data_IF_763968270246
#
_entry.id   IF_763968270246
#
_cell.length_a   1.000
_cell.length_b   1.000
_cell.length_c   1.000
_cell.angle_alpha   90.00
_cell.angle_beta   90.00
_cell.angle_gamma   90.00
#
_symmetry.space_group_name_H-M   'P 1'
#
loop_
_entity.id
_entity.type
_entity.pdbx_description
1 polymer ?
#
# COMPACT_ATOMS: atom_id res chain seq x y z
N UNK A 1 5.02 31.32 47.32
CA UNK A 1 5.83 30.13 47.85
C UNK A 1 6.04 29.31 46.53
N UNK A 2 7.34 29.81 45.80
CA UNK A 2 7.96 28.66 44.67
C UNK A 2 8.64 27.20 45.49
N UNK A 3 8.01 26.72 44.44
CA UNK A 3 9.12 24.98 44.07
C UNK A 3 9.59 25.43 42.81
N UNK A 4 10.64 25.22 42.89
CA UNK A 4 11.40 24.84 41.63
C UNK A 4 12.15 23.64 41.45
N UNK A 5 12.18 22.65 40.14
CA UNK A 5 12.05 21.83 40.15
C UNK A 5 13.32 21.44 39.33
N UNK A 6 14.34 21.10 39.87
CA UNK A 6 16.09 20.24 39.07
C UNK A 6 15.44 19.34 38.35
N UNK A 7 15.87 19.19 36.97
CA UNK A 7 16.14 18.40 36.43
C UNK A 7 17.67 17.99 36.22
N UNK A 8 18.22 17.34 36.57
CA UNK A 8 19.67 16.21 36.56
C UNK A 8 19.27 15.66 35.07
N UNK A 9 20.45 15.63 34.11
CA UNK A 9 20.80 15.28 32.93
C UNK A 9 21.63 14.06 33.46
N UNK A 10 21.72 13.13 33.19
CA UNK A 10 22.83 11.97 32.92
C UNK A 10 22.94 11.74 31.96
N UNK A 11 24.35 11.88 31.53
CA UNK A 11 25.25 11.89 30.45
C UNK A 11 25.47 10.12 30.74
N UNK A 12 25.59 9.19 29.79
CA UNK A 12 25.88 7.79 29.68
C UNK A 12 27.06 7.73 28.78
N UNK A 13 28.62 7.67 28.61
CA UNK A 13 29.36 7.58 27.49
C UNK A 13 28.94 6.13 27.55
N UNK A 14 29.12 5.00 26.54
CA UNK A 14 30.00 3.73 26.59
C UNK A 14 30.06 3.88 24.98
N UNK A 15 31.66 3.34 25.28
CA UNK A 15 32.81 3.07 24.41
C UNK A 15 32.86 1.92 23.91
N UNK A 16 33.13 1.42 22.57
CA UNK A 16 34.10 0.50 21.90
C UNK A 16 34.13 -1.20 22.33
N UNK A 17 34.16 -1.63 21.20
CA UNK A 17 35.08 -2.45 21.08
C UNK A 17 33.97 -3.93 20.98
N UNK A 18 34.44 -4.49 19.44
CA UNK A 18 35.39 -5.84 18.80
C UNK A 18 34.93 -6.14 17.46
N UNK A 19 36.27 -6.50 16.68
CA UNK A 19 36.13 -6.55 15.88
C UNK A 19 36.25 -8.43 15.62
N UNK A 20 35.46 -9.14 15.09
CA UNK A 20 35.85 -10.25 14.59
C UNK A 20 35.55 -10.99 13.51
N UNK A 21 36.87 -11.01 12.84
CA UNK A 21 37.45 -11.90 11.77
C UNK A 21 36.94 -13.41 12.15
N UNK A 22 35.93 -13.85 11.05
CA UNK A 22 35.74 -15.46 11.01
C UNK A 22 35.57 -15.50 9.48
N UNK A 23 37.13 -16.12 9.12
CA UNK A 23 37.53 -17.01 7.48
C UNK A 23 37.13 -18.41 7.69
N UNK A 24 36.08 -18.67 6.73
CA UNK A 24 35.25 -19.98 6.50
C UNK A 24 35.81 -20.60 5.40
N UNK A 25 36.75 -21.72 5.18
CA UNK A 25 37.66 -22.10 4.26
C UNK A 25 36.49 -22.85 3.12
N UNK A 26 36.58 -22.98 1.82
CA UNK A 26 36.09 -24.14 0.85
C UNK A 26 36.28 -25.74 1.31
N UNK A 27 34.94 -26.60 1.14
CA UNK A 27 35.56 -27.67 0.84
C UNK A 27 34.90 -28.38 -0.38
N UNK A 28 35.38 -28.69 -1.33
CA UNK A 28 34.65 -29.25 -2.41
C UNK A 28 34.73 -30.65 -2.38
N UNK A 29 33.09 -31.39 -2.45
CA UNK A 29 33.59 -32.84 -2.60
C UNK A 29 32.58 -32.72 -3.96
N UNK A 30 33.78 -33.39 -4.78
CA UNK A 30 33.30 -34.18 -6.45
C UNK A 30 33.13 -35.70 -5.83
N UNK A 31 31.77 -36.20 -6.44
CA UNK A 31 31.85 -37.61 -5.99
C UNK A 31 30.90 -38.56 -7.44
N UNK A 32 31.68 -38.78 -8.22
CA UNK A 32 30.74 -39.62 -9.15
C UNK A 32 30.88 -41.19 -8.87
N UNK A 33 29.50 -41.64 -10.07
CA UNK A 33 29.92 -43.20 -10.75
C UNK A 33 28.55 -43.54 -9.91
N UNK A 34 28.03 -44.86 -11.07
CA UNK A 34 27.81 -45.38 -11.95
C UNK A 34 26.15 -46.37 -11.86
N UNK A 35 25.60 -46.51 -13.37
CA UNK A 35 25.32 -47.19 -13.59
C UNK A 35 24.00 -48.71 -12.82
N UNK A 36 22.91 -48.75 -13.31
CA UNK A 36 22.12 -50.05 -13.36
C UNK A 36 21.04 -49.91 -13.51
N UNK A 37 20.64 -50.70 -14.76
CA UNK A 37 19.20 -50.81 -14.99
C UNK A 37 18.60 -51.40 -15.08
N UNK A 38 16.63 -51.34 -15.76
CA UNK A 38 15.68 -52.21 -14.94
C UNK A 38 14.39 -51.40 -15.78
N UNK A 39 14.00 -51.56 -17.13
CA UNK A 39 13.32 -51.20 -17.85
C UNK A 39 11.75 -52.12 -17.20
N UNK A 40 10.58 -51.13 -16.92
CA UNK A 40 9.29 -51.71 -17.83
C UNK A 40 8.41 -50.58 -17.82
N UNK A 41 7.41 -50.00 -18.72
CA UNK A 41 6.76 -48.67 -18.99
C UNK A 41 5.36 -48.95 -18.23
N UNK A 42 5.26 -48.46 -17.70
CA UNK A 42 4.01 -48.39 -17.09
C UNK A 42 3.13 -46.91 -17.36
N UNK A 43 2.63 -47.30 -18.45
CA UNK A 43 1.67 -46.23 -19.23
C UNK A 43 1.19 -45.44 -17.86
N UNK A 44 1.16 -44.00 -17.23
CA UNK A 44 0.08 -43.85 -16.54
C UNK A 44 -0.24 -42.75 -17.05
N UNK A 45 -1.72 -42.68 -17.41
CA UNK A 45 -2.72 -41.34 -17.69
C UNK A 45 -2.20 -40.06 -17.16
N UNK A 46 -1.75 -39.19 -17.71
CA UNK A 46 -1.21 -37.89 -17.78
C UNK A 46 -3.02 -37.24 -17.75
N UNK A 47 -3.30 -36.67 -16.47
CA UNK A 47 -4.11 -35.57 -15.76
C UNK A 47 -3.76 -34.13 -16.57
N UNK A 48 -4.94 -33.64 -16.95
CA UNK A 48 -4.07 -32.24 -17.81
C UNK A 48 -3.86 -31.16 -17.10
N UNK A 49 -2.68 -31.00 -17.35
CA UNK A 49 -2.06 -29.80 -16.70
C UNK A 49 -3.13 -28.66 -16.35
N UNK A 50 -3.44 -28.56 -15.48
CA UNK A 50 -3.94 -27.24 -15.21
C UNK A 50 -3.17 -26.02 -15.28
N UNK A 51 -3.51 -25.36 -16.56
CA UNK A 51 -2.78 -24.08 -16.53
C UNK A 51 -2.79 -23.01 -15.33
N UNK A 52 -1.38 -22.95 -14.78
CA UNK A 52 -1.33 -21.89 -13.96
C UNK A 52 -1.02 -20.64 -15.04
N UNK A 53 -1.87 -19.57 -14.75
CA UNK A 53 -2.27 -19.09 -15.96
C UNK A 53 -0.50 -17.86 -14.83
N UNK A 54 0.46 -18.23 -15.68
CA UNK A 54 1.68 -17.35 -14.70
C UNK A 54 1.14 -15.90 -14.43
N UNK A 55 0.86 -15.26 -13.47
CA UNK A 55 0.79 -13.88 -13.18
C UNK A 55 2.08 -13.16 -13.77
N UNK A 56 2.13 -12.48 -14.55
CA UNK A 56 3.36 -11.83 -15.25
C UNK A 56 3.63 -10.73 -14.20
N UNK A 57 5.35 -11.35 -13.61
CA UNK A 57 5.77 -10.44 -12.32
C UNK A 57 5.35 -9.22 -12.99
N UNK A 58 4.95 -8.34 -12.20
CA UNK A 58 4.82 -6.70 -12.50
C UNK A 58 6.33 -6.18 -13.06
N UNK A 59 6.10 -6.06 -14.14
CA UNK A 59 7.32 -5.50 -14.70
C UNK A 59 7.44 -3.93 -14.35
N UNK A 60 8.60 -3.81 -12.98
CA UNK A 60 8.74 -2.73 -12.96
C UNK A 60 9.25 -1.75 -13.44
N UNK A 61 8.14 -0.77 -13.55
CA UNK A 61 8.43 0.26 -14.86
C UNK A 61 9.96 0.91 -14.96
N UNK A 62 10.82 1.84 -15.41
CA UNK A 62 11.81 2.26 -15.13
C UNK A 62 11.91 3.44 -14.11
N UNK A 63 10.45 3.69 -14.15
CA UNK A 63 10.52 4.60 -13.23
C UNK A 63 10.65 6.23 -13.67
N UNK A 64 11.72 7.33 -13.16
CA UNK A 64 12.27 8.47 -13.67
C UNK A 64 13.68 8.25 -14.64
N UNK A 65 13.35 8.97 -15.68
CA UNK A 65 14.66 9.26 -16.76
C UNK A 65 15.35 10.44 -16.71
N UNK A 66 16.56 10.54 -17.21
CA UNK A 66 17.25 11.79 -17.23
C UNK A 66 16.27 12.97 -18.45
N UNK A 67 16.03 14.00 -18.04
CA UNK A 67 15.00 14.32 -18.88
C UNK A 67 16.37 14.79 -20.33
N UNK A 68 16.21 15.21 -21.59
CA UNK A 68 16.78 16.19 -22.52
C UNK A 68 17.46 17.12 -22.18
N UNK A 69 18.87 17.63 -22.06
CA UNK A 69 19.28 18.56 -21.30
C UNK A 69 18.03 20.03 -21.54
N UNK A 70 17.67 19.92 -22.92
CA UNK A 70 16.73 21.22 -23.72
C UNK A 70 15.92 21.59 -22.51
N UNK A 71 15.31 20.66 -21.71
CA UNK A 71 13.42 20.87 -21.23
C UNK A 71 14.14 20.42 -20.08
N UNK A 72 15.26 20.26 -19.17
CA UNK A 72 15.33 19.86 -18.05
C UNK A 72 15.67 20.95 -16.63
N UNK A 73 16.08 22.67 -17.93
CA UNK A 73 16.24 23.80 -17.31
C UNK A 73 14.70 24.42 -16.82
N UNK A 74 14.25 24.76 -15.89
CA UNK A 74 13.01 25.60 -15.32
C UNK A 74 12.82 26.59 -15.92
N UNK A 75 13.72 27.29 -16.09
CA UNK A 75 13.45 28.19 -17.35
C UNK A 75 12.81 27.99 -18.95
N UNK A 76 13.20 26.83 -19.16
CA UNK A 76 12.59 25.88 -20.34
C UNK A 76 10.89 26.23 -20.49
N UNK A 77 10.55 25.76 -18.85
CA UNK A 77 9.42 25.43 -18.37
C UNK A 77 8.05 27.18 -18.36
N UNK A 78 9.25 28.19 -17.67
CA UNK A 78 8.66 29.43 -16.96
C UNK A 78 8.14 29.90 -18.58
N UNK A 79 8.25 30.13 -19.51
CA UNK A 79 7.66 29.91 -21.22
C UNK A 79 6.65 29.85 -21.48
N UNK A 80 6.39 28.53 -20.56
CA UNK A 80 5.43 27.47 -20.92
C UNK A 80 4.14 27.84 -19.94
N UNK A 81 4.47 27.36 -19.24
CA UNK A 81 3.56 27.37 -17.75
C UNK A 81 3.50 29.05 -16.90
N UNK A 82 2.68 29.60 -17.45
CA UNK A 82 2.22 30.90 -16.84
C UNK A 82 2.66 30.69 -15.57
N UNK A 83 3.81 31.53 -14.79
CA UNK A 83 4.31 31.61 -13.85
C UNK A 83 4.00 33.01 -13.46
N UNK A 84 3.93 33.46 -11.68
CA UNK A 84 3.85 34.77 -11.41
C UNK A 84 4.76 34.88 -10.79
N UNK A 85 5.86 36.06 -11.44
CA UNK A 85 7.26 36.26 -11.31
C UNK A 85 7.20 37.31 -9.73
N UNK A 86 7.82 36.27 -8.76
CA UNK A 86 7.72 36.39 -7.28
C UNK A 86 6.59 35.77 -6.36
N UNK A 87 5.88 35.58 -7.07
CA UNK A 87 4.80 33.96 -6.43
C UNK A 87 4.93 32.80 -6.77
N UNK A 88 4.93 32.37 -8.10
CA UNK A 88 5.00 31.04 -8.87
C UNK A 88 6.92 30.75 -9.36
N UNK A 89 7.39 29.53 -8.75
CA UNK A 89 8.18 29.10 -9.44
C UNK A 89 8.53 27.45 -9.85
N UNK A 90 8.87 27.43 -11.27
CA UNK A 90 9.06 26.08 -11.55
C UNK A 90 10.02 25.31 -10.51
N UNK A 91 9.63 24.13 -10.00
CA UNK A 91 10.75 23.50 -8.73
C UNK A 91 11.51 22.48 -9.44
N UNK A 92 10.71 21.52 -9.87
CA UNK A 92 11.01 20.48 -10.47
C UNK A 92 10.80 19.77 -12.20
N UNK A 93 11.56 19.36 -12.26
CA UNK A 93 11.34 18.85 -14.03
C UNK A 93 11.55 17.00 -14.04
N UNK A 94 11.00 16.30 -14.16
CA UNK A 94 11.40 15.09 -14.05
C UNK A 94 10.58 14.27 -15.35
N UNK A 95 11.69 13.33 -15.58
CA UNK A 95 10.92 12.85 -16.86
C UNK A 95 10.48 11.41 -16.84
N UNK A 96 9.84 10.61 -17.79
CA UNK A 96 9.67 9.49 -17.45
C UNK A 96 8.86 9.35 -18.91
N UNK A 97 8.17 7.11 -18.92
CA UNK A 97 7.18 7.01 -19.82
C UNK A 97 6.22 7.04 -19.41
N UNK A 98 5.07 7.67 -19.10
CA UNK A 98 3.89 8.03 -18.18
C UNK A 98 2.88 7.56 -19.70
N UNK A 99 3.01 7.48 -20.41
CA UNK A 99 1.95 7.30 -21.26
C UNK A 99 1.50 5.84 -22.56
N UNK A 100 3.07 4.71 -21.59
CA UNK A 100 3.12 3.66 -22.14
C UNK A 100 3.42 3.32 -23.37
N UNK A 101 4.31 4.58 -23.71
CA UNK A 101 5.20 5.01 -25.26
C UNK A 101 6.58 4.73 -24.62
N UNK A 102 7.97 4.78 -26.05
CA UNK A 102 8.85 5.00 -25.74
C UNK A 102 9.28 6.36 -25.37
N UNK A 103 8.14 6.95 -26.14
CA UNK A 103 8.75 8.34 -26.28
C UNK A 103 8.58 9.25 -24.31
N UNK A 104 9.04 10.05 -23.61
CA UNK A 104 9.28 10.43 -22.56
C UNK A 104 8.40 12.05 -22.61
N UNK A 105 7.71 11.88 -21.00
CA UNK A 105 6.85 12.70 -20.61
C UNK A 105 7.47 13.59 -19.27
N UNK A 106 7.18 14.60 -19.53
CA UNK A 106 7.67 15.77 -18.18
C UNK A 106 6.45 15.68 -17.19
N UNK A 107 6.74 15.43 -15.87
CA UNK A 107 6.74 16.04 -14.68
C UNK A 107 7.32 17.33 -13.92
N UNK A 108 6.46 18.25 -14.21
CA UNK A 108 7.16 19.59 -13.99
C UNK A 108 5.95 20.43 -12.79
N UNK A 109 6.98 20.15 -11.41
CA UNK A 109 6.16 21.06 -10.28
C UNK A 109 6.20 22.65 -10.59
N UNK A 110 5.13 23.35 -10.16
CA UNK A 110 5.43 24.64 -9.98
C UNK A 110 4.83 25.31 -8.13
N UNK A 111 5.81 25.64 -7.52
CA UNK A 111 5.90 26.02 -5.84
C UNK A 111 4.97 27.83 -6.09
N UNK A 112 4.41 27.59 -5.08
CA UNK A 112 3.81 28.89 -4.84
C UNK A 112 4.83 29.30 -3.94
N UNK A 113 5.36 30.88 -3.33
CA UNK A 113 5.89 31.28 -2.46
C UNK A 113 4.94 31.23 -1.53
N UNK A 114 5.34 30.87 -0.18
CA UNK A 114 4.55 31.32 0.81
C UNK A 114 4.93 29.77 1.94
N UNK A 115 3.52 30.31 3.12
CA UNK A 115 4.18 29.20 4.04
C UNK A 115 3.16 28.34 3.96
N UNK A 116 2.03 28.49 3.04
CA UNK A 116 1.58 27.00 2.90
C UNK A 116 2.03 26.44 1.77
N UNK A 117 3.12 26.25 1.14
CA UNK A 117 3.95 25.78 0.20
C UNK A 117 3.19 24.93 -0.73
N UNK A 118 2.03 25.61 -1.15
CA UNK A 118 1.41 24.92 -2.42
C UNK A 118 2.40 25.02 -3.61
N UNK A 119 1.48 23.34 -4.16
CA UNK A 119 2.02 22.98 -5.20
C UNK A 119 1.26 22.54 -6.35
N UNK A 120 1.45 23.02 -7.61
CA UNK A 120 0.81 22.44 -8.97
C UNK A 120 1.82 21.62 -9.61
N UNK A 121 0.89 20.76 -10.03
CA UNK A 121 1.40 19.62 -10.71
C UNK A 121 1.03 19.33 -12.22
N UNK A 122 2.14 19.47 -13.53
CA UNK A 122 1.93 18.95 -14.95
C UNK A 122 2.71 17.89 -15.13
N UNK A 123 1.86 17.61 -15.91
CA UNK A 123 2.45 16.84 -16.91
C UNK A 123 2.25 16.47 -18.22
N UNK A 124 3.44 16.99 -19.29
CA UNK A 124 3.66 17.51 -20.85
C UNK A 124 4.20 15.89 -21.64
N UNK A 125 3.55 15.81 -22.95
CA UNK A 125 4.26 15.17 -23.74
C UNK A 125 4.80 16.46 -24.95
N UNK A 126 5.73 15.62 -25.79
CA UNK A 126 5.67 16.92 -26.94
C UNK A 126 7.40 17.45 -26.66
N UNK A 127 8.10 17.07 -25.57
CA UNK A 127 8.46 18.04 -24.15
C UNK A 127 9.67 18.89 -24.95
N UNK A 128 10.36 18.55 -25.97
CA UNK A 128 11.08 19.28 -26.92
C UNK A 128 10.44 20.49 -27.85
N UNK A 129 9.03 19.97 -27.90
CA UNK A 129 8.52 21.20 -29.20
C UNK A 129 9.05 22.50 -28.21
N UNK A 130 8.43 23.49 -29.30
CA UNK A 130 8.30 25.14 -28.32
C UNK A 130 6.65 25.18 -27.94
N UNK A 131 5.85 23.86 -28.57
CA UNK A 131 4.20 24.17 -28.06
C UNK A 131 3.79 22.57 -27.10
N UNK A 132 4.54 21.60 -26.08
CA UNK A 132 4.73 21.19 -25.59
C UNK A 132 2.66 20.77 -25.11
N UNK A 133 2.49 19.59 -25.34
CA UNK A 133 0.96 19.38 -25.14
C UNK A 133 0.53 19.13 -23.75
N UNK A 134 0.04 19.65 -22.96
CA UNK A 134 -0.54 19.27 -21.68
C UNK A 134 -1.46 18.13 -21.03
N UNK A 135 -0.83 17.09 -21.05
CA UNK A 135 -1.70 16.04 -20.16
C UNK A 135 -2.10 15.64 -18.97
N UNK A 136 -1.78 15.97 -18.57
CA UNK A 136 -2.71 15.96 -16.55
C UNK A 136 -2.24 17.39 -16.16
N UNK A 137 -2.84 17.90 -14.79
CA UNK A 137 -2.67 19.19 -14.21
C UNK A 137 -3.66 18.78 -12.89
N UNK A 138 -2.76 18.79 -11.55
CA UNK A 138 -3.16 19.26 -10.59
C UNK A 138 -2.77 20.32 -9.88
N UNK A 139 -3.70 20.85 -9.42
CA UNK A 139 -3.54 22.02 -8.68
C UNK A 139 -3.67 22.22 -7.16
N UNK A 140 -2.77 22.61 -6.11
CA UNK A 140 -3.53 23.66 -5.25
C UNK A 140 -2.95 22.29 -3.79
N UNK A 141 -1.87 21.11 -4.23
CA UNK A 141 -1.07 20.82 -2.68
C UNK A 141 -1.02 21.43 -1.84
N UNK A 142 -1.44 21.34 -0.83
CA UNK A 142 -1.07 21.75 0.56
C UNK A 142 0.24 21.27 0.98
N UNK A 143 1.15 21.63 1.00
CA UNK A 143 3.00 21.26 1.39
C UNK A 143 3.10 20.01 0.33
N UNK A 144 2.88 20.49 -1.21
CA UNK A 144 2.85 18.69 -1.31
C UNK A 144 4.05 18.78 -1.95
N UNK A 145 4.13 17.62 -2.46
CA UNK A 145 5.29 17.06 -3.21
C UNK A 145 4.66 15.64 -4.51
N UNK A 146 5.59 15.63 -5.43
CA UNK A 146 5.51 14.64 -6.69
C UNK A 146 6.74 14.29 -7.63
N UNK A 147 6.63 13.03 -7.93
CA UNK A 147 7.19 12.19 -8.31
C UNK A 147 6.68 11.16 -9.52
N UNK A 148 7.73 10.90 -10.02
CA UNK A 148 7.36 9.43 -10.73
C UNK A 148 7.90 8.05 -10.03
N UNK A 149 6.57 7.31 -9.69
CA UNK A 149 6.88 5.74 -9.43
C UNK A 149 7.53 4.83 -10.35
N UNK A 150 8.35 3.78 -9.43
CA UNK A 150 9.04 2.75 -10.61
C UNK A 150 7.85 2.23 -11.56
N UNK A 151 6.66 2.20 -11.34
CA UNK A 151 5.73 1.80 -12.18
C UNK A 151 4.92 2.66 -13.18
N UNK A 152 5.80 3.72 -13.42
CA UNK A 152 5.69 4.82 -14.77
C UNK A 152 4.47 5.79 -14.58
N UNK A 153 4.04 5.94 -13.11
CA UNK A 153 2.17 6.79 -12.64
C UNK A 153 3.11 7.96 -12.17
N UNK A 154 2.40 8.55 -11.65
CA UNK A 154 2.66 10.02 -11.21
C UNK A 154 1.67 10.00 -9.41
N UNK A 155 3.17 9.95 -8.99
CA UNK A 155 2.53 10.05 -7.27
C UNK A 155 2.13 11.40 -6.88
N UNK A 156 1.60 11.37 -5.75
CA UNK A 156 1.74 12.84 -5.22
C UNK A 156 1.23 12.36 -3.80
N UNK A 157 1.62 13.56 -3.08
CA UNK A 157 1.69 13.67 -0.99
C UNK A 157 1.19 15.14 -0.58
N UNK A 158 0.16 15.05 -0.40
CA UNK A 158 0.07 16.75 0.29
C UNK A 158 -0.53 16.48 1.94
N UNK A 159 -0.27 17.65 2.40
CA UNK A 159 -0.99 17.62 4.11
C UNK A 159 -2.48 17.67 3.66
N UNK A 160 -3.24 16.91 4.52
CA UNK A 160 -4.91 17.24 4.68
C UNK A 160 -4.91 18.22 5.89
N UNK A 161 -5.13 19.53 5.76
CA UNK A 161 -5.69 19.99 7.37
C UNK A 161 -6.36 19.81 8.29
N UNK A 162 -7.73 18.81 7.77
CA UNK A 162 -8.69 18.49 8.40
C UNK A 162 -8.85 17.00 8.93
N UNK A 163 -7.17 16.37 8.48
CA UNK A 163 -7.18 14.87 8.85
C UNK A 163 -6.82 15.40 10.72
N UNK A 164 -7.11 14.02 11.48
CA UNK A 164 -6.98 14.17 13.09
C UNK A 164 -5.45 14.13 13.09
N UNK A 165 -4.51 13.86 12.17
CA UNK A 165 -3.28 13.46 12.62
C UNK A 165 -2.93 15.04 12.75
N UNK A 166 -3.46 16.22 12.04
CA UNK A 166 -2.84 17.45 11.57
C UNK A 166 -3.99 18.30 12.27
N UNK A 167 -4.61 18.15 12.84
CA UNK A 167 -5.55 19.21 13.60
C UNK A 167 -5.18 19.10 14.92
N UNK A 168 -4.72 21.05 14.87
CA UNK A 168 -4.31 22.03 15.70
C UNK A 168 -2.87 22.07 15.96
N UNK A 169 -2.25 21.52 14.68
CA UNK A 169 -0.65 21.70 14.61
C UNK A 169 -0.51 22.59 13.82
N UNK A 170 0.43 23.45 13.99
CA UNK A 170 1.46 24.55 12.81
C UNK A 170 1.79 24.23 11.62
N UNK A 171 1.76 25.34 10.60
CA UNK A 171 1.62 24.23 9.41
C UNK A 171 3.55 23.76 9.42
N UNK A 172 4.02 24.35 10.30
CA UNK A 172 5.31 23.41 9.58
C UNK A 172 5.74 21.92 10.85
N UNK A 173 5.01 21.79 11.53
CA UNK A 173 5.01 20.11 12.06
C UNK A 173 3.51 19.70 11.88
N UNK A 174 3.08 20.12 10.69
CA UNK A 174 2.21 19.25 10.19
C UNK A 174 2.53 18.17 8.96
N UNK A 175 2.24 16.50 9.43
CA UNK A 175 2.07 15.70 8.40
C UNK A 175 1.69 15.18 7.05
N UNK A 176 2.33 15.36 5.83
CA UNK A 176 1.40 14.42 4.66
C UNK A 176 1.50 13.51 4.95
N UNK A 177 -0.27 13.09 4.36
CA UNK A 177 -1.08 11.99 4.95
C UNK A 177 -1.74 12.27 3.73
N UNK A 178 -1.98 12.41 2.57
CA UNK A 178 -3.01 12.62 1.55
C UNK A 178 -2.26 11.93 0.53
N UNK A 179 -2.11 10.80 0.17
CA UNK A 179 -1.28 10.63 -0.94
C UNK A 179 -2.65 9.90 -2.08
N UNK A 180 -2.24 10.15 -3.26
CA UNK A 180 -2.72 9.62 -4.82
C UNK A 180 -1.75 9.33 -5.69
N UNK A 181 -2.33 8.24 -6.67
CA UNK A 181 -1.58 7.44 -7.69
C UNK A 181 -2.47 7.69 -8.66
N UNK A 182 -2.12 8.34 -9.84
CA UNK A 182 -2.14 8.92 -11.07
C UNK A 182 -1.64 7.88 -12.65
N UNK A 183 -2.35 7.15 -13.21
CA UNK A 183 -1.56 5.99 -14.33
C UNK A 183 -2.40 6.91 -15.48
N UNK A 184 -1.72 6.57 -16.69
CA UNK A 184 -2.43 7.19 -17.85
C UNK A 184 -3.52 6.24 -18.50
N UNK A 185 -4.23 6.66 -18.61
CA UNK A 185 -5.76 6.19 -19.47
C UNK A 185 -6.15 6.53 -21.05
N UNK A 186 -5.75 5.23 -21.80
CA UNK A 186 -5.84 5.64 -23.35
C UNK A 186 -7.76 6.09 -23.36
N UNK A 187 -8.56 5.86 -22.78
CA UNK A 187 -9.50 5.95 -23.30
C UNK A 187 -10.30 7.38 -22.81
N UNK A 188 -9.42 7.87 -21.64
CA UNK A 188 -9.53 9.23 -21.13
C UNK A 188 -8.62 10.61 -21.87
N UNK A 189 -7.96 9.86 -22.46
CA UNK A 189 -6.65 11.28 -22.83
C UNK A 189 -6.05 11.73 -21.64
N UNK A 190 -5.73 11.05 -20.73
CA UNK A 190 -5.06 11.83 -19.56
C UNK A 190 -4.54 10.80 -18.37
N UNK A 191 -4.05 11.22 -17.26
CA UNK A 191 -3.92 10.51 -16.06
C UNK A 191 -4.97 10.39 -15.11
N UNK A 192 -5.40 9.18 -14.92
CA UNK A 192 -6.73 8.97 -13.63
C UNK A 192 -6.71 8.51 -12.25
N UNK A 193 -6.75 8.58 -11.50
CA UNK A 193 -6.64 8.05 -10.35
C UNK A 193 -6.83 6.72 -10.04
N UNK A 194 -6.10 5.53 -9.60
CA UNK A 194 -5.88 4.33 -9.80
C UNK A 194 -5.41 4.19 -7.98
N UNK A 195 -6.21 2.79 -7.66
CA UNK A 195 -5.64 2.27 -6.32
C UNK A 195 -4.40 1.22 -5.97
N UNK A 196 -3.63 1.54 -5.51
CA UNK A 196 -2.79 0.70 -4.84
C UNK A 196 -3.20 -0.58 -4.34
N UNK A 197 -2.67 -1.70 -4.65
CA UNK A 197 -3.01 -2.93 -4.47
C UNK A 197 -2.80 -3.55 -3.00
N UNK A 198 -2.04 -2.88 -2.29
CA UNK A 198 -1.89 -3.15 -1.01
C UNK A 198 -2.82 -2.38 0.27
N UNK A 199 -2.61 -3.58 1.59
CA UNK A 199 -3.69 -3.06 2.32
C UNK A 199 -3.39 -2.99 3.91
N UNK A 200 -2.14 -3.37 3.59
CA UNK A 200 -1.14 -3.14 5.02
C UNK A 200 0.65 -3.79 4.68
N UNK A 201 1.18 -3.17 5.14
CA UNK A 201 1.30 -2.18 5.74
C UNK A 201 0.85 -0.46 5.39
N UNK A 202 1.18 -0.48 4.13
CA UNK A 202 1.08 0.44 3.03
C UNK A 202 -0.16 0.61 2.44
N UNK A 203 -0.92 1.59 2.34
CA UNK A 203 -2.14 1.87 1.64
C UNK A 203 -2.21 2.50 0.41
N UNK A 204 -0.94 3.16 0.12
CA UNK A 204 -0.54 4.06 -1.22
C UNK A 204 0.81 3.50 -1.44
N UNK A 205 0.78 3.49 -2.78
CA UNK A 205 2.19 3.41 -3.09
C UNK A 205 3.53 4.41 -3.05
N UNK A 206 2.92 5.27 -2.47
CA UNK A 206 3.84 6.74 -2.30
C UNK A 206 4.39 5.99 -0.84
N UNK A 207 3.73 5.22 0.20
CA UNK A 207 3.75 4.79 1.42
C UNK A 207 5.10 3.54 1.37
N UNK A 208 4.48 2.61 0.47
CA UNK A 208 5.06 1.57 -0.24
C UNK A 208 6.78 1.74 -0.23
N UNK A 209 6.59 2.56 -1.40
CA UNK A 209 8.00 2.90 -2.13
C UNK A 209 9.14 3.24 -1.12
N UNK A 210 8.03 4.91 -0.26
CA UNK A 210 8.67 4.97 1.22
C UNK A 210 9.62 4.28 1.81
N UNK A 211 8.88 3.56 2.62
CA UNK A 211 9.40 2.17 3.41
C UNK A 211 9.79 0.98 3.00
N UNK A 212 10.30 0.92 1.23
CA UNK A 212 11.14 0.01 0.17
C UNK A 212 12.51 0.66 0.74
N UNK A 213 12.61 2.35 0.63
CA UNK A 213 13.94 3.34 0.39
C UNK A 213 14.22 2.75 1.79
N UNK A 214 13.39 3.04 3.32
CA UNK A 214 14.16 3.06 4.70
C UNK A 214 14.09 0.97 5.13
N UNK A 215 14.15 0.62 4.51
CA UNK A 215 14.04 -0.93 4.51
C UNK A 215 15.59 -1.23 4.05
N UNK A 216 15.61 -0.51 2.51
CA UNK A 216 16.89 -0.40 2.20
C UNK A 216 18.23 0.33 3.39
N UNK A 217 17.66 0.88 3.78
CA UNK A 217 18.56 1.43 4.90
C UNK A 217 18.96 0.61 6.54
N UNK A 218 18.32 -0.75 6.47
CA UNK A 218 18.13 -0.98 7.59
C UNK A 218 17.09 -0.84 8.63
N UNK A 219 15.99 -0.17 8.38
CA UNK A 219 14.56 0.34 9.15
C UNK A 219 13.75 -0.79 8.93
N UNK A 220 12.99 -1.52 9.79
CA UNK A 220 11.29 -1.50 9.52
C UNK A 220 11.96 -3.45 9.33
N UNK A 221 12.76 -3.93 9.56
CA UNK A 221 13.43 -5.13 8.87
C UNK A 221 12.27 -6.29 8.77
N UNK A 222 10.92 -6.11 9.76
CA UNK A 222 10.22 -6.91 10.07
C UNK A 222 9.13 -7.38 8.51
N UNK A 223 8.81 -5.84 7.92
CA UNK A 223 8.57 -5.77 6.61
C UNK A 223 9.09 -6.65 5.30
N UNK A 224 10.27 -7.31 5.80
CA UNK A 224 11.09 -8.50 4.86
C UNK A 224 10.71 -9.78 5.19
N UNK A 225 9.43 -10.17 5.87
CA UNK A 225 9.56 -11.36 6.15
C UNK A 225 7.52 -11.53 6.24
N UNK A 226 6.95 -11.93 5.45
CA UNK A 226 5.81 -12.32 5.57
C UNK A 226 4.62 -12.36 6.15
N UNK A 227 4.94 -13.54 7.46
CA UNK A 227 4.63 -13.80 8.80
C UNK A 227 4.74 -13.01 9.33
N UNK A 228 6.07 -11.86 9.91
CA UNK A 228 5.71 -10.64 10.65
C UNK A 228 4.76 -9.67 10.16
N UNK A 229 4.30 -9.22 9.19
CA UNK A 229 3.79 -8.38 8.32
C UNK A 229 2.49 -9.21 8.52
N UNK A 230 2.17 -10.20 8.29
CA UNK A 230 0.58 -10.94 8.71
C UNK A 230 0.29 -10.28 10.18
N UNK A 231 1.50 -11.15 11.13
CA UNK A 231 1.19 -11.13 12.47
C UNK A 231 0.77 -9.40 12.75
N UNK A 232 1.75 -8.60 12.71
CA UNK A 232 1.48 -6.76 12.65
C UNK A 232 0.04 -6.64 12.24
N UNK A 233 0.01 -6.97 11.06
CA UNK A 233 -1.52 -6.90 10.87
C UNK A 233 -2.51 -7.43 11.72
N UNK A 234 -2.70 -8.24 12.31
CA UNK A 234 -3.40 -8.95 13.39
C UNK A 234 -3.27 -8.42 14.27
N UNK A 235 -1.97 -7.39 15.09
CA UNK A 235 -1.83 -7.30 16.09
C UNK A 235 -2.28 -5.43 16.11
N UNK A 236 -2.52 -4.91 14.89
CA UNK A 236 -2.79 -4.02 14.44
C UNK A 236 -4.40 -3.14 15.00
N UNK A 237 -4.63 -2.20 16.19
CA UNK A 237 -5.93 -1.96 16.92
C UNK A 237 -6.71 -1.58 15.99
N UNK A 238 -6.52 -1.07 15.06
CA UNK A 238 -7.71 -0.69 13.95
C UNK A 238 -8.21 -1.83 13.13
N UNK A 239 -7.19 -3.15 13.29
CA UNK A 239 -7.85 -4.07 12.51
C UNK A 239 -8.16 -4.91 13.37
N UNK A 240 -7.53 -6.02 13.68
CA UNK A 240 -7.84 -7.14 14.35
C UNK A 240 -7.81 -7.24 16.49
N UNK A 241 -6.57 -6.01 16.53
CA UNK A 241 -6.13 -6.34 18.12
C UNK A 241 -5.97 -7.59 18.82
N UNK A 242 -5.19 -8.31 17.83
CA UNK A 242 -4.85 -9.73 18.78
C UNK A 242 -3.45 -9.60 19.48
N UNK A 243 -3.46 -10.47 20.21
CA UNK A 243 -1.60 -10.55 20.56
C UNK A 243 -1.24 -10.42 20.02
N UNK A 244 0.17 -9.84 19.75
CA UNK A 244 1.56 -9.79 18.44
C UNK A 244 2.27 -11.19 18.90
N UNK A 245 1.96 -12.18 19.36
CA UNK A 245 2.30 -13.49 19.55
C UNK A 245 1.05 -14.80 18.66
N UNK A 246 0.11 -13.65 18.53
CA UNK A 246 -0.63 -14.83 17.35
C UNK A 246 -0.16 -15.80 16.81
N UNK A 247 -0.48 -17.09 16.82
CA UNK A 247 0.07 -18.57 16.60
C UNK A 247 -0.29 -17.99 14.34
N UNK A 248 1.23 -17.96 13.88
CA UNK A 248 1.32 -17.54 12.81
C UNK A 248 2.04 -18.47 11.81
N UNK A 249 1.73 -19.23 10.69
CA UNK A 249 1.77 -20.14 9.82
C UNK A 249 2.17 -19.34 8.61
N UNK A 250 3.17 -20.02 7.79
CA UNK A 250 3.28 -19.65 6.42
C UNK A 250 2.45 -21.30 5.68
N UNK A 251 1.78 -21.12 4.96
CA UNK A 251 1.27 -22.12 3.79
C UNK A 251 2.15 -22.12 2.90
N UNK A 252 2.31 -21.24 2.11
CA UNK A 252 2.97 -20.88 0.78
C UNK A 252 3.97 -19.81 0.60
N UNK A 253 5.23 -19.79 -0.37
CA UNK A 253 5.92 -19.30 -0.67
C UNK A 253 6.20 -18.13 0.88
N UNK A 254 6.85 -16.99 0.73
CA UNK A 254 7.58 -15.94 1.80
C UNK A 254 8.90 -16.12 1.91
N UNK A 255 9.88 -16.92 0.82
CA UNK A 255 11.08 -16.87 1.02
C UNK A 255 11.64 -16.01 0.14
N UNK A 256 12.74 -15.49 -0.02
CA UNK A 256 13.80 -14.51 -0.14
C UNK A 256 13.40 -14.50 -1.55
N UNK A 257 13.02 -15.54 -2.43
CA UNK A 257 13.38 -15.38 -3.98
C UNK A 257 11.53 -15.28 -4.54
N UNK A 258 10.39 -15.54 -3.16
CA UNK A 258 9.11 -15.64 -3.47
C UNK A 258 8.45 -13.96 -3.60
N UNK A 259 7.71 -13.64 -4.80
CA UNK A 259 6.94 -12.58 -4.92
C UNK A 259 5.45 -12.65 -4.17
N UNK A 260 5.16 -13.63 -3.88
CA UNK A 260 3.79 -13.96 -3.52
C UNK A 260 4.02 -15.23 -2.06
N UNK A 261 3.61 -14.50 -1.00
CA UNK A 261 3.12 -15.66 0.28
C UNK A 261 1.85 -15.73 0.52
N UNK A 262 1.11 -16.88 1.13
CA UNK A 262 0.22 -16.88 2.17
C UNK A 262 0.29 -17.25 3.34
N UNK A 263 -0.13 -16.63 4.30
CA UNK A 263 -0.04 -17.02 5.51
C UNK A 263 -1.29 -16.73 6.37
N UNK A 264 -1.33 -17.79 7.49
CA UNK A 264 -2.81 -17.83 8.50
C UNK A 264 -2.05 -17.50 9.35
N UNK A 265 -3.29 -16.67 10.59
CA UNK A 265 -2.82 -15.90 11.83
C UNK A 265 -3.92 -16.37 12.09
N UNK A 266 -3.72 -17.25 13.49
CA UNK A 266 -4.77 -17.90 14.64
C UNK A 266 -5.22 -16.87 15.73
N UNK A 267 -6.58 -16.69 16.14
CA UNK A 267 -6.39 -15.69 17.30
C UNK A 267 -6.29 -16.80 18.47
N UNK A 268 -5.36 -16.44 18.88
CA UNK A 268 -5.56 -17.07 20.49
C UNK A 268 -6.11 -17.26 21.57
N UNK A 269 -7.47 -17.09 21.21
CA UNK A 269 -8.68 -17.06 22.22
C UNK A 269 -9.14 -18.25 22.12
N UNK A 270 -9.67 -19.22 23.04
CA UNK A 270 -10.29 -20.82 23.14
C UNK A 270 -11.35 -20.79 21.50
N UNK A 271 -11.14 -21.81 20.92
CA UNK A 271 -11.76 -21.84 19.60
C UNK A 271 -11.68 -20.25 18.67
N UNK A 272 -10.94 -20.09 18.91
CA UNK A 272 -10.39 -18.59 18.03
C UNK A 272 -10.26 -18.94 16.54
N UNK A 273 -10.89 -18.16 15.51
CA UNK A 273 -10.93 -18.29 14.16
C UNK A 273 -9.58 -18.22 13.59
N UNK A 274 -9.71 -18.52 12.56
CA UNK A 274 -7.91 -18.45 11.31
C UNK A 274 -8.73 -17.30 10.36
N UNK A 275 -7.88 -16.54 10.46
CA UNK A 275 -7.56 -15.25 9.04
C UNK A 275 -6.27 -15.93 8.18
N UNK A 276 -6.47 -15.76 6.89
CA UNK A 276 -5.89 -16.52 5.66
C UNK A 276 -5.63 -14.80 5.05
N UNK A 277 -3.87 -14.33 5.03
CA UNK A 277 -3.45 -13.70 4.68
C UNK A 277 -2.75 -13.53 3.35
N UNK A 278 -3.05 -13.31 2.02
CA UNK A 278 -2.32 -13.33 1.26
C UNK A 278 -1.27 -11.92 0.78
N UNK A 279 -0.07 -12.59 0.44
CA UNK A 279 1.02 -11.27 0.93
C UNK A 279 1.64 -10.75 -0.79
N UNK A 280 1.72 -9.71 -1.35
CA UNK A 280 2.99 -10.00 -2.81
C UNK A 280 4.07 -8.97 -2.57
N UNK A 281 5.01 -8.78 -2.97
CA UNK A 281 6.09 -8.09 -3.38
C UNK A 281 5.59 -6.63 -3.94
N UNK A 282 5.20 -5.64 -3.96
CA UNK A 282 4.94 -4.75 -4.53
C UNK A 282 5.81 -4.07 -5.23
N UNK A 283 6.46 -3.64 -4.07
CA UNK A 283 7.27 -2.71 -4.64
C UNK A 283 8.92 -3.33 -4.17
N UNK A 284 9.96 -3.27 -5.65
CA UNK A 284 11.01 -4.23 -5.28
C UNK A 284 10.62 -5.48 -6.30
N UNK A 285 12.11 -6.01 -5.70
CA UNK A 285 12.17 -7.32 -6.68
C UNK A 285 11.91 -8.25 -5.13
N UNK A 286 11.53 -9.69 -5.93
CA UNK A 286 12.37 -11.07 -4.35
C UNK A 286 13.46 -10.27 -4.37
N UNK A 287 14.09 -10.80 -2.87
CA UNK A 287 15.01 -10.38 -2.43
C UNK A 287 15.41 -8.96 -1.97
N UNK A 288 14.54 -8.74 -1.38
CA UNK A 288 14.85 -7.48 -0.46
C UNK A 288 13.58 -6.66 -0.71
N UNK A 289 12.71 -7.23 -1.19
CA UNK A 289 11.50 -6.21 -1.59
C UNK A 289 10.35 -6.53 -0.28
N UNK A 290 9.87 -4.79 0.38
CA UNK A 290 8.88 -5.14 1.12
C UNK A 290 7.11 -5.85 0.78
N UNK A 291 6.83 -6.75 1.87
CA UNK A 291 5.53 -7.14 2.07
C UNK A 291 4.13 -6.56 2.06
N UNK A 292 4.02 -6.64 0.80
CA UNK A 292 2.01 -5.84 1.08
C UNK A 292 1.09 -6.74 1.51
N UNK A 293 0.01 -6.83 1.96
CA UNK A 293 -1.03 -7.49 2.43
C UNK A 293 -2.15 -6.98 1.45
N UNK A 294 -2.52 -8.03 0.40
CA UNK A 294 -3.53 -7.89 -0.85
C UNK A 294 -4.42 -8.44 -0.66
N UNK A 295 -5.28 -9.90 -0.12
CA UNK A 295 -6.15 -9.88 0.29
C UNK A 295 -6.05 -10.81 1.93
N UNK A 296 -7.25 -10.60 2.29
CA UNK A 296 -7.38 -11.18 3.85
C UNK A 296 -9.16 -12.05 3.78
N UNK A 297 -9.22 -13.08 4.27
CA UNK A 297 -9.93 -14.07 3.90
C UNK A 297 -10.57 -14.47 5.05
N UNK A 298 -11.51 -14.88 5.60
CA UNK A 298 -12.34 -15.41 6.76
C UNK A 298 -12.74 -16.90 6.22
N UNK A 299 -12.59 -18.18 6.99
CA UNK A 299 -13.93 -19.26 7.13
C UNK A 299 -14.94 -18.66 6.87
N UNK A 300 -16.20 -19.15 5.65
CA UNK A 300 -17.70 -18.60 6.05
C UNK A 300 -18.01 -17.13 6.07
N UNK A 301 -16.83 -16.21 5.81
CA UNK A 301 -17.01 -14.91 5.83
C UNK A 301 -16.53 -14.25 3.82
N UNK A 302 -17.75 -13.61 3.32
CA UNK A 302 -16.90 -12.91 2.31
C UNK A 302 -17.73 -11.69 2.19
N UNK A 303 -17.16 -10.69 1.57
CA UNK A 303 -17.58 -9.09 0.70
C UNK A 303 -17.55 -9.81 -0.78
N UNK A 304 -18.88 -9.63 -1.40
CA UNK A 304 -19.10 -10.03 -2.92
C UNK A 304 -19.02 -8.32 -3.84
N UNK A 305 -19.53 -7.83 -3.05
CA UNK A 305 -19.57 -6.30 -3.60
C UNK A 305 -19.35 -5.24 -2.24
N UNK A 306 -18.44 -4.37 -2.41
CA UNK A 306 -17.77 -3.91 -3.84
C UNK A 306 -16.46 -4.93 -4.12
N UNK A 307 -16.29 -4.80 -5.55
CA UNK A 307 -15.17 -5.36 -6.16
C UNK A 307 -13.92 -4.80 -5.76
N UNK A 308 -12.86 -5.53 -5.22
CA UNK A 308 -11.33 -4.52 -4.68
C UNK A 308 -11.12 -4.06 -6.15
N UNK A 309 -10.34 -2.47 -5.66
CA UNK A 309 -10.51 -1.44 -6.65
C UNK A 309 -11.54 -0.28 -7.44
N UNK A 310 -12.73 -0.99 -6.69
CA UNK A 310 -13.54 -0.40 -7.55
C UNK A 310 -13.63 1.31 -6.94
N UNK A 311 -14.42 2.35 -7.21
CA UNK A 311 -14.70 3.56 -6.91
C UNK A 311 -15.31 3.50 -6.21
N UNK A 312 -15.61 3.99 -4.63
CA UNK A 312 -16.97 3.94 -4.23
C UNK A 312 -17.49 5.56 -3.88
N UNK A 313 -18.74 5.48 -3.98
CA UNK A 313 -19.42 6.97 -3.51
C UNK A 313 -20.16 6.33 -2.21
N UNK A 314 -20.43 7.34 -1.08
CA UNK A 314 -21.48 7.88 -0.18
C UNK A 314 -22.86 7.55 -0.63
N UNK A 315 -23.92 7.39 -0.23
CA UNK A 315 -23.64 5.80 0.72
C UNK A 315 -23.51 4.57 -0.92
N UNK A 316 -22.67 3.50 -0.05
CA UNK A 316 -21.86 2.70 -0.56
C UNK A 316 -22.82 1.08 -0.23
N UNK A 317 -23.42 0.56 -1.08
CA UNK A 317 -23.80 -0.96 -1.01
C UNK A 317 -23.38 -1.85 -1.11
N UNK A 318 -23.44 -2.86 0.09
CA UNK A 318 -22.15 -3.56 0.49
C UNK A 318 -23.40 -5.21 0.58
N UNK A 319 -22.40 -5.90 0.13
CA UNK A 319 -22.94 -7.01 0.04
C UNK A 319 -21.76 -8.88 0.29
N UNK A 320 -22.40 -9.59 0.80
CA UNK A 320 -21.63 -10.39 1.66
C UNK A 320 -22.31 -11.58 2.24
N UNK A 321 -21.10 -12.64 2.59
CA UNK A 321 -21.71 -13.83 3.70
C UNK A 321 -21.07 -13.61 4.39
N UNK A 322 -21.46 -14.47 6.22
CA UNK A 322 -20.92 -14.66 7.14
C UNK A 322 -21.41 -15.42 8.13
N UNK A 323 -21.17 -15.66 9.10
CA UNK A 323 -21.73 -16.76 10.09
C UNK A 323 -22.17 -15.67 11.04
N UNK A 324 -23.42 -16.52 10.96
CA UNK A 324 -24.49 -15.45 12.37
C UNK A 324 -24.62 -16.25 13.43
N UNK A 325 -24.52 -15.42 14.33
CA UNK A 325 -25.43 -16.16 15.55
C UNK A 325 -26.65 -15.26 16.39
N UNK A 326 -27.67 -15.64 16.45
CA UNK A 326 -28.69 -14.84 16.79
C UNK A 326 -28.87 -13.80 15.73
N UNK A 327 -28.76 -13.98 14.43
CA UNK A 327 -28.99 -13.30 13.07
C UNK A 327 -27.96 -11.92 13.42
N UNK A 328 -26.90 -12.10 14.01
CA UNK A 328 -25.50 -11.18 13.86
C UNK A 328 -24.83 -11.81 12.60
N UNK A 329 -23.98 -11.18 12.04
CA UNK A 329 -23.04 -11.41 11.57
C UNK A 329 -21.96 -10.79 12.30
N UNK A 330 -21.60 -9.22 12.20
CA UNK A 330 -20.83 -8.50 12.80
C UNK A 330 -21.01 -7.01 12.24
N UNK A 331 -19.89 -6.24 11.82
CA UNK A 331 -19.78 -5.06 11.23
C UNK A 331 -19.22 -4.99 10.19
N UNK A 332 -19.54 -3.96 8.78
CA UNK A 332 -19.10 -3.54 7.90
C UNK A 332 -18.23 -2.01 8.18
N UNK A 333 -17.14 -2.01 8.61
CA UNK A 333 -16.87 -0.26 8.12
C UNK A 333 -16.01 -0.33 7.16
N UNK A 334 -16.05 1.25 6.79
CA UNK A 334 -15.06 1.62 6.04
C UNK A 334 -13.83 2.77 6.59
N UNK A 335 -13.23 2.41 6.21
CA UNK A 335 -11.32 2.76 6.48
C UNK A 335 -11.03 3.93 5.88
N UNK A 336 -10.23 4.64 6.05
CA UNK A 336 -9.81 5.73 5.10
C UNK A 336 -7.99 5.13 5.61
N UNK A 337 -7.34 6.12 4.78
CA UNK A 337 -5.61 6.10 4.67
C UNK A 337 -5.33 5.93 5.79
N UNK A 338 -5.43 6.21 6.81
CA UNK A 338 -5.09 6.28 8.02
C UNK A 338 -6.01 5.29 9.18
N UNK A 339 -6.44 4.37 8.55
CA UNK A 339 -7.58 3.39 9.31
C UNK A 339 -8.53 3.73 10.19
N UNK A 340 -8.52 4.92 9.58
CA UNK A 340 -9.75 6.11 10.37
C UNK A 340 -10.98 5.25 9.95
N UNK A 341 -12.39 4.85 11.23
CA UNK A 341 -13.62 4.68 10.52
C UNK A 341 -14.13 5.68 10.71
N UNK A 342 -14.49 5.93 9.11
CA UNK A 342 -15.05 7.19 8.50
C UNK A 342 -16.64 6.34 8.25
N UNK A 343 -16.75 5.43 8.44
CA UNK A 343 -18.45 4.96 8.52
C UNK A 343 -18.86 3.56 8.10
N UNK A 344 -19.40 3.11 9.21
CA UNK A 344 -20.02 1.48 9.37
C UNK A 344 -21.06 1.38 9.96
N UNK A 345 -21.57 -0.07 9.66
CA UNK A 345 -23.16 -0.52 9.65
C UNK A 345 -22.92 -1.83 10.85
N UNK A 346 -23.99 -2.30 11.55
CA UNK A 346 -24.27 -3.68 12.20
C UNK A 346 -24.47 -4.91 10.98
N UNK A 347 -24.34 -5.64 10.41
CA UNK A 347 -24.34 -7.12 9.47
C UNK A 347 -25.17 -7.79 10.71
N UNK A 348 -26.76 -7.88 10.22
CA UNK A 348 -27.22 -8.79 10.38
C UNK A 348 -27.67 -9.91 8.88
N UNK A 349 -27.72 -11.42 9.14
CA UNK A 349 -27.96 -12.13 8.26
C UNK A 349 -29.56 -12.61 7.64
N UNK A 350 -29.88 -13.01 7.05
CA UNK A 350 -30.99 -13.68 6.59
C UNK A 350 -31.50 -14.68 7.85
N UNK A 351 -30.65 -15.46 7.82
CA UNK A 351 -30.84 -16.45 8.73
C UNK A 351 -30.51 -16.31 10.37
N UNK A 352 -31.11 -16.91 11.15
CA UNK A 352 -30.82 -16.50 12.66
C UNK A 352 -29.46 -17.34 12.91
N UNK A 353 -28.98 -18.76 12.90
CA UNK A 353 -27.72 -19.06 12.82
C UNK A 353 -27.10 -19.62 11.66
N UNK A 354 -25.80 -19.50 11.69
CA UNK A 354 -24.54 -20.08 10.58
C UNK A 354 -24.69 -19.52 9.44
N UNK A 355 -23.98 -20.31 8.32
CA UNK A 355 -23.41 -19.23 7.17
C UNK A 355 -24.86 -18.51 6.57
N UNK A 356 -24.54 -17.25 6.28
CA UNK A 356 -25.59 -16.65 5.84
C UNK A 356 -25.28 -15.42 4.86
N UNK A 357 -26.52 -15.02 3.67
CA UNK A 357 -26.20 -13.89 3.13
C UNK A 357 -26.23 -12.35 3.81
N UNK A 358 -26.20 -11.62 3.61
CA UNK A 358 -26.14 -10.12 3.88
C UNK A 358 -26.14 -8.88 3.01
N UNK A 359 -26.86 -8.22 2.83
CA UNK A 359 -26.97 -6.37 2.45
C UNK A 359 -26.75 -5.33 3.36
N UNK A 360 -26.30 -4.51 3.11
CA UNK A 360 -26.34 -3.26 3.95
C UNK A 360 -25.86 -2.24 3.15
N UNK A 361 -25.93 -1.15 3.61
CA UNK A 361 -26.07 0.19 3.16
C UNK A 361 -24.91 0.92 4.33
N UNK A 362 -23.97 1.52 4.07
CA UNK A 362 -22.77 2.19 4.64
C UNK A 362 -22.81 3.90 4.16
N UNK A 363 -23.42 4.78 4.87
CA UNK A 363 -22.97 6.00 4.72
C UNK A 363 -21.40 6.18 5.05
N UNK A 364 -20.78 6.89 4.50
CA UNK A 364 -19.53 7.45 5.00
C UNK A 364 -19.06 8.73 4.75
N UNK A 365 -18.23 9.53 5.44
CA UNK A 365 -17.80 10.82 5.35
C UNK A 365 -16.49 10.64 5.01
N UNK A 366 -16.14 11.97 4.13
CA UNK A 366 -14.67 11.82 3.43
C UNK A 366 -14.10 12.45 4.25
N UNK A 367 -13.12 12.23 4.93
CA UNK A 367 -12.44 13.64 5.68
C UNK A 367 -11.51 14.12 4.66
N UNK A 368 -11.15 13.58 3.71
CA UNK A 368 -10.09 14.63 2.59
C UNK A 368 -10.59 15.75 1.58
N UNK A 369 -10.26 16.74 1.26
CA UNK A 369 -10.67 17.25 -0.01
C UNK A 369 -10.83 17.15 -1.39
N UNK A 370 -12.10 16.33 -1.61
CA UNK A 370 -11.56 16.23 -3.37
C UNK A 370 -11.19 15.15 -3.67
N UNK A 371 -11.57 14.53 -4.55
CA UNK A 371 -10.83 13.41 -5.51
C UNK A 371 -11.04 12.41 -4.90
N UNK A 372 -10.09 11.52 -5.30
CA UNK A 372 -10.40 10.27 -4.75
C UNK A 372 -9.06 9.72 -3.81
N UNK A 373 -9.55 8.85 -2.68
CA UNK A 373 -8.38 8.45 -2.15
C UNK A 373 -8.31 7.21 -1.57
N UNK A 374 -7.59 6.32 -1.20
CA UNK A 374 -7.14 4.95 -0.83
C UNK A 374 -7.83 4.82 0.14
N UNK A 375 -8.70 3.56 0.35
CA UNK A 375 -9.47 3.09 1.56
C UNK A 375 -9.66 2.10 1.59
N UNK A 376 -10.01 1.10 2.61
CA UNK A 376 -10.99 -0.30 2.79
C UNK A 376 -11.66 -0.60 3.64
N UNK A 377 -12.49 -1.92 2.61
CA UNK A 377 -13.97 -1.74 3.64
C UNK A 377 -13.70 -3.42 4.19
N UNK A 378 -14.01 -3.50 5.43
CA UNK A 378 -13.70 -3.91 6.50
C UNK A 378 -14.95 -4.96 6.79
N UNK A 379 -15.08 -6.57 6.40
CA UNK A 379 -15.98 -6.68 7.25
C UNK A 379 -15.60 -7.70 8.57
N UNK A 380 -16.02 -7.14 9.85
CA UNK A 380 -15.32 -7.97 11.57
C UNK A 380 -16.39 -8.90 11.83
N UNK A 381 -15.98 -9.83 12.23
CA UNK A 381 -17.12 -11.25 12.51
C UNK A 381 -16.93 -10.96 14.22
N UNK A 382 -18.60 -10.58 14.44
CA UNK A 382 -18.87 -10.58 16.43
C UNK A 382 -17.66 -11.25 16.99
N UNK A 383 -17.19 -11.02 17.85
CA UNK A 383 -16.61 -11.93 19.05
C UNK A 383 -17.86 -11.78 19.89
N UNK A 384 -17.94 -13.15 20.69
CA UNK A 384 -18.65 -13.30 21.73
C UNK A 384 -17.88 -13.55 22.98
N UNK A 385 -16.33 -13.41 22.81
CA UNK A 385 -15.58 -14.30 24.03
C UNK A 385 -14.26 -13.39 24.46
N UNK A 386 -14.19 -12.05 23.60
CA UNK A 386 -12.66 -11.54 24.09
C UNK A 386 -13.07 -10.37 23.28
N UNK A 387 -11.68 -9.56 23.70
CA UNK A 387 -11.48 -8.34 22.77
C UNK A 387 -11.24 -8.08 21.87
N UNK A 388 -11.80 -7.08 20.65
CA UNK A 388 -11.53 -7.09 19.33
C UNK A 388 -12.09 -8.19 18.68
N UNK A 389 -12.14 -8.19 17.21
CA UNK A 389 -12.90 -9.23 16.79
C UNK A 389 -12.23 -10.32 16.31
N UNK A 390 -13.24 -11.56 16.00
CA UNK A 390 -13.13 -13.00 16.16
C UNK A 390 -12.41 -13.09 14.36
N UNK A 391 -12.59 -12.41 13.49
CA UNK A 391 -11.92 -12.20 12.13
C UNK A 391 -12.21 -11.70 11.48
N UNK A 392 -11.92 -10.75 10.14
CA UNK A 392 -12.66 -10.02 9.21
C UNK A 392 -11.53 -10.55 8.37
N UNK A 393 -12.84 -10.17 7.02
CA UNK A 393 -12.16 -9.69 5.64
C UNK A 393 -11.97 -8.62 5.28
N UNK A 394 -11.04 -8.15 3.96
CA UNK A 394 -10.66 -6.66 3.61
C UNK A 394 -11.48 -6.89 2.26
N UNK A 395 -11.26 -5.24 1.41
CA UNK A 395 -11.40 -5.32 0.17
C UNK A 395 -10.62 -3.76 0.25
N UNK A 396 -10.03 -3.94 -0.93
CA UNK A 396 -8.97 -2.54 -1.36
C UNK A 396 -10.41 -1.90 -2.16
N UNK A 397 -10.33 -0.54 -1.81
CA UNK A 397 -11.25 0.55 -2.65
C UNK A 397 -10.40 1.98 -2.76
N UNK A 398 -11.06 2.80 -3.76
CA UNK A 398 -10.89 4.27 -4.04
C UNK A 398 -12.10 5.17 -3.51
N UNK A 399 -11.93 5.48 -2.57
CA UNK A 399 -12.88 6.17 -2.11
C UNK A 399 -13.15 7.62 -2.42
N UNK A 400 -14.23 8.10 -2.88
CA UNK A 400 -14.19 9.43 -3.60
C UNK A 400 -15.61 10.39 -2.88
#
# INVERSE_FOLDING_TARGET
MHETFLYQTKSLLIAMSSVLLLTFTLAACSGSSTNGGGTTPTTQATAPARGTTATASPVVGLGSRPCPDAVKAPAHWDAIIPTQNGVTKVETVTCGNLVGNPTLQALVTVRYQGTGQILDVHVYSDITSPNPTQLFKLQNLYQGEAKISGYNTVLTSEVDQNSSINAGKLDADMTRDLFREFKWSDGAGTLVPVSFPGMYPDLTRFQAETDQAQVNQGQDPWKLNAAQVANHMAADSHLLNWPSNAPTTVVSGGGSSDSDAVVTVKNPAPAGNTVKVSLQRLEGNTNGGIWEVVTVTADGMSITSPQSRDRLTSPVKITGTGNAFEAVIGMVSILDHLYTDIGHASVRGATGNGNTTFSTNVSYTSTFKGGSQEGIVVLYAANNAGSGPAALVMVKELLS
#
